data_IF_495173130060
#
_entry.id   IF_495173130060
#
_cell.length_a   1.000
_cell.length_b   1.000
_cell.length_c   1.000
_cell.angle_alpha   90.00
_cell.angle_beta   90.00
_cell.angle_gamma   90.00
#
_symmetry.space_group_name_H-M   'P 1'
#
loop_
_entity.id
_entity.type
_entity.pdbx_description
1 polymer ?
#
# COMPACT_ATOMS: atom_id res chain seq x y z
N UNK A 1 -9.35 -7.17 -24.48
CA UNK A 1 -8.05 -6.50 -23.26
C UNK A 1 -8.21 -6.37 -22.20
N UNK A 2 -9.25 -6.92 -21.44
CA UNK A 2 -9.15 -6.80 -20.03
C UNK A 2 -8.37 -7.30 -18.85
N UNK A 3 -7.92 -7.93 -18.95
CA UNK A 3 -6.96 -9.31 -18.29
C UNK A 3 -5.77 -8.75 -18.12
N UNK A 4 -4.96 -8.07 -18.95
CA UNK A 4 -3.69 -7.43 -19.02
C UNK A 4 -3.59 -6.03 -18.30
N UNK A 5 -4.67 -5.17 -18.08
CA UNK A 5 -5.45 -3.98 -17.26
C UNK A 5 -5.37 -4.37 -16.04
N UNK A 6 -6.08 -5.44 -15.57
CA UNK A 6 -6.36 -5.52 -14.33
C UNK A 6 -5.04 -5.90 -13.33
N UNK A 7 -4.22 -6.40 -14.13
CA UNK A 7 -2.55 -6.97 -13.28
C UNK A 7 -2.13 -5.70 -13.02
N UNK A 8 -2.15 -5.02 -13.85
CA UNK A 8 -1.42 -3.20 -13.87
C UNK A 8 -2.49 -2.07 -12.40
N UNK A 9 -3.48 -2.78 -12.89
CA UNK A 9 -4.71 -1.35 -11.56
C UNK A 9 -4.40 -2.03 -10.49
N UNK A 10 -4.43 -3.02 -10.16
CA UNK A 10 -3.94 -3.66 -8.85
C UNK A 10 -3.14 -3.32 -7.52
N UNK A 11 -1.89 -2.90 -9.03
CA UNK A 11 -0.68 -2.80 -7.87
C UNK A 11 -0.19 -1.26 -7.14
N UNK A 12 0.03 -1.86 -6.16
CA UNK A 12 0.58 -0.20 -5.77
C UNK A 12 1.39 0.78 -6.39
N UNK A 13 1.95 2.18 -5.92
CA UNK A 13 2.32 3.17 -6.66
C UNK A 13 3.92 2.87 -6.45
N UNK A 14 4.10 2.20 -5.41
CA UNK A 14 5.77 1.42 -5.13
C UNK A 14 5.93 0.30 -6.01
N UNK A 15 5.07 -0.53 -6.15
CA UNK A 15 5.15 -1.81 -6.96
C UNK A 15 5.38 -1.34 -7.96
N UNK A 16 4.23 -0.57 -8.67
CA UNK A 16 4.43 0.03 -10.31
C UNK A 16 6.16 0.16 -10.52
N UNK A 17 6.58 1.36 -9.54
CA UNK A 17 8.15 1.94 -9.91
C UNK A 17 9.05 0.48 -9.92
N UNK A 18 8.92 -0.22 -8.93
CA UNK A 18 9.82 -1.02 -8.38
C UNK A 18 10.04 -1.87 -9.97
N UNK A 19 8.37 -2.28 -10.06
CA UNK A 19 8.40 -3.22 -11.57
C UNK A 19 9.24 -2.16 -13.31
N UNK A 20 8.50 -1.33 -12.76
CA UNK A 20 9.14 -0.24 -13.92
C UNK A 20 10.20 -0.10 -14.32
N UNK A 21 10.87 -0.01 -13.24
CA UNK A 21 12.84 0.27 -12.60
C UNK A 21 13.37 -1.12 -13.13
N UNK A 22 12.88 -2.03 -12.39
CA UNK A 22 13.41 -3.69 -12.71
C UNK A 22 13.55 -4.14 -14.29
N UNK A 23 12.42 -3.68 -15.15
CA UNK A 23 12.34 -4.09 -16.87
C UNK A 23 13.32 -3.37 -17.07
N UNK A 24 13.47 -1.63 -16.57
CA UNK A 24 14.30 -0.91 -17.68
C UNK A 24 15.75 -1.13 -17.06
N UNK A 25 16.26 -2.13 -16.71
CA UNK A 25 17.39 -2.43 -15.83
C UNK A 25 17.90 -3.71 -16.63
N UNK A 26 16.83 -4.49 -16.82
CA UNK A 26 16.72 -5.90 -17.44
C UNK A 26 16.87 -5.78 -18.70
N UNK A 27 16.36 -4.37 -19.38
CA UNK A 27 16.33 -4.25 -20.72
C UNK A 27 17.45 -3.82 -21.39
N UNK A 28 18.55 -3.21 -20.46
CA UNK A 28 20.03 -2.28 -20.58
C UNK A 28 20.92 -4.02 -21.33
N UNK A 29 20.82 -5.41 -20.73
CA UNK A 29 21.79 -6.06 -21.10
C UNK A 29 20.81 -6.50 -22.53
N UNK A 30 20.26 -6.36 -22.79
CA UNK A 30 20.02 -6.94 -24.49
C UNK A 30 20.56 -5.59 -25.57
N UNK A 31 20.38 -4.44 -24.39
CA UNK A 31 20.35 -3.25 -25.25
C UNK A 31 22.21 -3.19 -25.48
N UNK A 32 22.78 -3.31 -24.44
CA UNK A 32 24.57 -3.80 -24.11
C UNK A 32 24.47 -4.80 -25.24
N UNK A 33 24.24 -6.16 -25.47
CA UNK A 33 24.59 -7.16 -27.19
C UNK A 33 24.14 -6.24 -28.09
N UNK A 34 23.56 -5.59 -28.24
CA UNK A 34 22.84 -4.75 -29.76
C UNK A 34 24.20 -3.94 -30.39
N UNK A 35 24.60 -3.13 -28.83
CA UNK A 35 25.31 -1.84 -29.41
C UNK A 35 26.75 -2.65 -29.48
N UNK A 36 26.85 -3.40 -29.15
CA UNK A 36 28.45 -4.12 -28.44
C UNK A 36 28.54 -5.12 -29.47
N UNK A 37 27.81 -6.06 -29.98
CA UNK A 37 27.37 -7.30 -30.88
C UNK A 37 27.38 -6.88 -32.45
N UNK A 38 27.12 -5.23 -32.84
CA UNK A 38 27.42 -3.96 -34.17
C UNK A 38 29.09 -3.97 -34.24
N UNK A 39 29.69 -4.19 -33.54
CA UNK A 39 31.00 -4.08 -33.58
C UNK A 39 31.89 -5.02 -34.35
N UNK A 40 32.13 -6.09 -33.19
CA UNK A 40 32.82 -7.48 -34.18
C UNK A 40 31.75 -7.80 -35.47
N UNK A 41 30.88 -7.80 -35.55
CA UNK A 41 29.60 -8.34 -36.64
C UNK A 41 30.11 -7.37 -37.86
N UNK A 42 30.33 -6.42 -37.79
CA UNK A 42 30.65 -5.24 -38.97
C UNK A 42 32.00 -5.50 -39.19
N UNK A 43 32.63 -5.61 -38.13
CA UNK A 43 34.11 -5.95 -38.85
C UNK A 43 34.34 -7.30 -39.15
N UNK A 44 33.54 -8.34 -38.98
CA UNK A 44 33.87 -9.42 -39.75
C UNK A 44 33.35 -9.53 -41.05
N UNK A 45 31.94 -8.56 -41.29
CA UNK A 45 31.62 -8.72 -42.83
C UNK A 45 32.56 -7.62 -43.73
N UNK A 46 33.84 -6.70 -43.14
CA UNK A 46 34.44 -5.88 -43.77
C UNK A 46 35.43 -7.00 -44.12
N UNK A 47 35.60 -7.91 -43.87
CA UNK A 47 37.15 -8.82 -43.33
C UNK A 47 37.95 -8.17 -42.35
N UNK A 48 37.99 -7.15 -42.00
CA UNK A 48 38.75 -6.93 -40.48
C UNK A 48 39.07 -7.73 -39.69
N UNK A 49 37.88 -8.67 -39.22
CA UNK A 49 37.99 -9.44 -38.35
C UNK A 49 37.76 -11.19 -38.70
N UNK A 50 38.73 -11.91 -38.41
CA UNK A 50 38.43 -13.43 -38.37
C UNK A 50 36.94 -13.72 -38.17
N UNK A 51 36.16 -14.68 -38.85
CA UNK A 51 35.30 -15.18 -37.51
C UNK A 51 35.10 -15.83 -36.40
N UNK A 52 36.00 -16.77 -35.90
CA UNK A 52 36.54 -17.26 -35.02
C UNK A 52 36.57 -16.21 -33.87
N UNK A 53 37.40 -15.20 -34.26
CA UNK A 53 37.71 -14.26 -33.05
C UNK A 53 36.44 -13.18 -32.95
N UNK A 54 35.61 -12.73 -34.17
CA UNK A 54 34.48 -12.10 -34.27
C UNK A 54 33.29 -12.58 -32.68
N UNK A 55 33.42 -13.91 -32.97
CA UNK A 55 32.68 -15.00 -32.19
C UNK A 55 32.99 -14.98 -30.74
N UNK A 56 34.42 -15.20 -30.41
CA UNK A 56 34.79 -14.74 -28.97
C UNK A 56 34.68 -13.62 -28.63
N UNK A 57 34.78 -12.41 -29.36
CA UNK A 57 33.88 -10.84 -28.88
C UNK A 57 33.02 -10.84 -28.51
N UNK A 58 32.15 -11.75 -29.32
CA UNK A 58 30.82 -11.57 -29.23
C UNK A 58 30.65 -12.23 -27.58
N UNK A 59 30.96 -13.42 -27.37
CA UNK A 59 30.91 -14.61 -26.50
C UNK A 59 30.53 -13.15 -25.00
N UNK A 60 32.17 -12.61 -25.15
CA UNK A 60 33.08 -11.93 -24.20
C UNK A 60 31.51 -10.73 -23.49
N UNK A 61 31.24 -10.42 -25.11
CA UNK A 61 29.93 -8.95 -24.81
C UNK A 61 28.76 -9.36 -24.29
N UNK A 62 28.35 -11.14 -24.50
CA UNK A 62 27.38 -11.78 -23.89
C UNK A 62 27.51 -12.02 -22.73
N UNK A 63 28.62 -12.37 -22.28
CA UNK A 63 29.06 -12.73 -20.50
C UNK A 63 28.98 -11.46 -20.01
N UNK A 64 29.57 -10.18 -20.65
CA UNK A 64 29.39 -9.42 -19.95
C UNK A 64 28.15 -8.75 -19.49
N UNK A 65 27.34 -8.52 -20.24
CA UNK A 65 26.27 -7.95 -20.10
C UNK A 65 25.30 -8.84 -19.26
N UNK A 66 25.23 -10.24 -19.37
CA UNK A 66 24.68 -11.40 -18.52
C UNK A 66 25.71 -11.05 -16.68
N UNK A 67 26.70 -10.51 -17.00
CA UNK A 67 27.15 -10.19 -15.15
C UNK A 67 26.17 -8.81 -15.15
N UNK A 68 26.58 -7.68 -16.07
CA UNK A 68 26.13 -6.86 -15.40
C UNK A 68 24.28 -6.70 -15.06
N UNK A 69 23.49 -7.73 -15.89
CA UNK A 69 22.45 -7.71 -15.37
C UNK A 69 21.83 -8.77 -13.96
N UNK A 70 22.83 -9.45 -13.78
CA UNK A 70 23.10 -10.06 -12.71
C UNK A 70 22.81 -9.22 -11.36
N UNK A 71 24.60 -8.54 -11.49
CA UNK A 71 24.70 -7.38 -10.51
C UNK A 71 23.74 -6.03 -10.36
N UNK A 72 23.01 -5.75 -10.99
CA UNK A 72 21.83 -4.89 -11.80
C UNK A 72 20.36 -5.42 -10.81
N UNK A 73 20.43 -6.51 -10.97
CA UNK A 73 19.29 -7.44 -10.32
C UNK A 73 19.21 -7.44 -8.83
N UNK A 74 20.53 -7.57 -8.34
CA UNK A 74 20.43 -7.63 -6.50
C UNK A 74 21.38 -6.70 -6.63
N UNK A 75 21.57 -5.55 -6.75
CA UNK A 75 21.79 -4.27 -6.55
C UNK A 75 20.75 -3.40 -5.89
N UNK A 76 19.61 -3.75 -7.33
CA UNK A 76 18.16 -3.01 -7.22
C UNK A 76 17.40 -3.88 -5.39
N UNK A 77 17.43 -5.25 -5.65
CA UNK A 77 16.71 -5.61 -4.29
C UNK A 77 17.73 -5.62 -3.02
N UNK A 78 19.00 -4.80 -2.90
CA UNK A 78 19.62 -4.31 -2.03
C UNK A 78 18.95 -2.77 -1.66
N UNK A 79 18.80 -2.12 -2.61
CA UNK A 79 18.48 -0.75 -2.82
C UNK A 79 16.89 -0.65 -1.96
N UNK A 80 15.87 -1.53 -2.16
CA UNK A 80 14.46 -2.20 -1.48
C UNK A 80 15.28 -2.35 -0.21
N UNK A 81 16.24 -3.07 -0.04
CA UNK A 81 16.05 -3.61 1.49
C UNK A 81 15.45 -5.06 1.49
N UNK A 82 15.41 -5.74 0.30
CA UNK A 82 14.97 -6.97 0.41
C UNK A 82 16.43 -8.24 0.45
N UNK A 83 17.43 -7.34 -0.19
CA UNK A 83 18.96 -8.38 0.42
C UNK A 83 20.09 -7.43 0.61
N UNK A 84 21.30 -7.89 1.53
CA UNK A 84 22.59 -7.35 1.44
C UNK A 84 22.84 -6.84 0.26
N UNK A 85 24.12 -6.11 0.16
CA UNK A 85 25.15 -5.58 -0.10
C UNK A 85 25.70 -6.40 -1.23
N UNK A 86 25.33 -6.22 -2.43
CA UNK A 86 26.08 -7.44 -3.52
C UNK A 86 27.82 -7.15 -3.60
N UNK A 87 28.52 -7.14 -2.84
CA UNK A 87 30.27 -6.57 -3.00
C UNK A 87 30.73 -7.54 -3.80
N UNK A 88 30.20 -8.95 -3.26
CA UNK A 88 31.34 -10.04 -4.05
C UNK A 88 30.80 -9.93 -5.84
N UNK A 89 29.60 -9.36 -6.39
CA UNK A 89 28.91 -9.49 -7.72
C UNK A 89 29.61 -7.77 -8.19
N UNK A 90 30.22 -6.97 -7.14
CA UNK A 90 30.38 -6.02 -7.86
C UNK A 90 31.83 -5.94 -7.88
N UNK A 91 32.83 -6.65 -7.59
CA UNK A 91 34.02 -7.56 -7.45
C UNK A 91 34.33 -8.25 -8.79
N UNK A 92 33.47 -9.11 -8.87
CA UNK A 92 33.34 -9.97 -9.70
C UNK A 92 32.96 -9.13 -11.13
N UNK A 93 32.12 -7.99 -11.13
CA UNK A 93 31.87 -7.22 -12.31
C UNK A 93 33.23 -6.40 -12.78
N UNK A 94 33.49 -5.76 -11.74
CA UNK A 94 34.92 -5.15 -12.08
C UNK A 94 35.73 -5.87 -12.52
N UNK A 95 36.05 -6.62 -11.84
CA UNK A 95 37.40 -8.00 -12.34
C UNK A 95 36.64 -8.33 -13.53
N UNK A 96 35.81 -8.82 -14.42
CA UNK A 96 35.25 -9.23 -15.63
C UNK A 96 35.29 -8.81 -16.73
N UNK A 97 35.19 -6.96 -16.02
CA UNK A 97 34.72 -5.73 -16.84
C UNK A 97 36.78 -5.49 -17.45
N UNK A 98 37.62 -5.82 -16.54
CA UNK A 98 38.87 -5.49 -16.58
C UNK A 98 39.46 -6.50 -17.66
N UNK A 99 38.99 -7.96 -17.22
CA UNK A 99 39.37 -8.98 -17.96
C UNK A 99 39.23 -9.25 -19.43
N UNK A 100 37.82 -8.32 -19.57
CA UNK A 100 37.56 -8.39 -20.93
C UNK A 100 38.52 -7.53 -21.81
N UNK A 101 38.24 -6.00 -21.24
CA UNK A 101 39.51 -5.17 -21.76
C UNK A 101 40.73 -5.51 -22.03
N UNK A 102 41.07 -6.50 -21.02
CA UNK A 102 42.91 -6.71 -21.30
C UNK A 102 42.64 -8.21 -22.37
N UNK A 103 41.91 -8.84 -22.76
CA UNK A 103 41.78 -9.58 -23.84
C UNK A 103 41.27 -9.26 -24.87
N UNK A 104 40.38 -8.40 -24.94
CA UNK A 104 40.07 -7.17 -26.26
C UNK A 104 41.64 -6.58 -26.88
N UNK A 105 42.33 -5.99 -25.87
CA UNK A 105 43.36 -5.32 -25.83
C UNK A 105 44.49 -5.96 -26.61
N UNK A 106 44.84 -7.17 -26.02
CA UNK A 106 45.52 -8.44 -26.68
C UNK A 106 45.48 -8.87 -27.76
N UNK A 107 44.27 -9.37 -27.41
CA UNK A 107 43.60 -9.74 -29.28
C UNK A 107 43.72 -8.51 -30.20
N UNK A 108 43.45 -7.42 -30.18
CA UNK A 108 44.37 -6.13 -31.28
C UNK A 108 45.57 -6.06 -31.44
N UNK A 109 46.50 -6.51 -30.68
CA UNK A 109 47.83 -6.38 -30.48
C UNK A 109 48.60 -7.23 -31.26
N UNK A 110 47.72 -8.35 -31.21
CA UNK A 110 48.06 -9.89 -31.57
C UNK A 110 47.66 -10.01 -33.18
N UNK A 111 47.47 -8.83 -33.74
CA UNK A 111 46.91 -8.84 -35.15
C UNK A 111 45.99 -9.29 -35.54
N UNK A 112 44.90 -9.32 -34.34
CA UNK A 112 43.43 -10.42 -34.79
C UNK A 112 42.71 -9.12 -35.58
N UNK A 113 43.19 -8.09 -35.78
CA UNK A 113 41.96 -6.95 -36.50
C UNK A 113 42.81 -6.11 -37.11
N UNK A 114 42.74 -5.85 -38.32
CA UNK A 114 42.79 -4.58 -38.78
C UNK A 114 42.80 -3.45 -38.86
N UNK A 115 41.16 -3.23 -38.23
CA UNK A 115 40.57 -2.07 -37.91
C UNK A 115 41.33 -1.71 -36.50
N UNK A 116 41.88 -0.20 -36.02
CA UNK A 116 42.36 -0.32 -35.12
C UNK A 116 41.17 0.09 -34.21
N UNK A 117 39.82 0.66 -34.61
CA UNK A 117 38.83 1.51 -34.32
C UNK A 117 37.91 0.21 -33.19
N UNK A 118 37.98 -1.02 -33.95
CA UNK A 118 37.34 -2.24 -33.55
C UNK A 118 37.67 -2.49 -31.87
N UNK A 119 38.60 -2.46 -31.47
CA UNK A 119 39.32 -2.77 -30.02
C UNK A 119 38.93 -1.62 -29.32
N UNK A 120 39.03 -0.47 -29.50
CA UNK A 120 39.25 0.40 -29.00
C UNK A 120 38.11 1.11 -28.68
N UNK A 121 36.85 0.17 -29.54
CA UNK A 121 35.16 0.74 -29.52
C UNK A 121 35.14 0.01 -28.21
N UNK A 122 35.19 -1.28 -28.67
CA UNK A 122 34.73 -2.22 -27.79
C UNK A 122 34.90 -2.09 -26.18
N UNK A 123 36.47 -1.63 -25.77
CA UNK A 123 36.88 -1.76 -24.80
C UNK A 123 36.06 -0.09 -24.34
N UNK A 124 35.74 0.71 -24.86
CA UNK A 124 35.74 1.62 -24.36
C UNK A 124 33.96 1.24 -24.04
N UNK A 125 33.05 0.90 -24.19
CA UNK A 125 31.97 0.48 -24.31
C UNK A 125 31.52 -0.42 -23.31
N UNK A 126 32.53 -1.79 -23.63
CA UNK A 126 32.61 -2.19 -22.13
C UNK A 126 32.70 -1.82 -20.68
N UNK A 127 33.91 -0.63 -20.69
CA UNK A 127 34.21 -0.06 -19.48
C UNK A 127 32.78 1.12 -19.34
N UNK A 128 32.60 1.03 -19.87
CA UNK A 128 31.44 2.31 -20.07
C UNK A 128 30.20 1.67 -19.36
N UNK A 129 29.93 0.75 -19.97
CA UNK A 129 28.44 -0.32 -19.16
C UNK A 129 29.14 -0.98 -17.87
N UNK A 130 30.01 -1.52 -17.88
CA UNK A 130 30.63 -2.06 -16.61
C UNK A 130 30.55 -0.77 -15.34
N UNK A 131 31.11 0.70 -15.43
CA UNK A 131 31.20 1.15 -14.94
C UNK A 131 29.69 1.81 -14.46
N UNK A 132 28.72 2.32 -15.49
CA UNK A 132 27.27 2.47 -14.89
C UNK A 132 27.08 1.84 -14.17
N UNK A 133 27.09 0.65 -14.51
CA UNK A 133 26.05 -0.33 -13.97
C UNK A 133 26.64 -1.06 -12.25
N UNK A 134 27.92 -0.66 -11.98
CA UNK A 134 28.74 -1.05 -11.34
C UNK A 134 28.00 0.65 -10.21
N UNK A 135 27.85 1.53 -10.44
CA UNK A 135 27.40 2.36 -10.16
C UNK A 135 25.64 2.65 -8.86
N UNK A 136 24.90 1.26 -9.48
CA UNK A 136 23.55 0.90 -8.78
C UNK A 136 24.21 0.43 -7.13
N UNK A 137 25.74 0.01 -6.81
CA UNK A 137 25.65 -0.96 -5.83
C UNK A 137 26.50 0.68 -4.78
N UNK A 138 26.43 2.18 -5.40
CA UNK A 138 26.25 2.67 -4.11
C UNK A 138 25.43 3.43 -3.92
N UNK A 139 25.72 4.25 -2.91
CA UNK A 139 24.53 5.52 -1.99
C UNK A 139 24.94 6.64 -2.09
N UNK A 140 26.51 6.67 -2.13
CA UNK A 140 26.89 7.91 -2.16
C UNK A 140 27.33 8.55 -3.49
N UNK A 141 26.81 9.92 -4.17
CA UNK A 141 26.70 10.67 -5.48
C UNK A 141 28.53 10.77 -5.57
N UNK A 142 29.51 10.91 -4.27
CA UNK A 142 30.96 11.43 -4.40
C UNK A 142 31.69 9.50 -4.54
N UNK A 143 30.92 8.93 -4.10
CA UNK A 143 31.97 7.37 -4.66
C UNK A 143 31.19 7.06 -5.71
N UNK A 144 30.34 7.74 -6.34
CA UNK A 144 29.66 7.24 -7.71
C UNK A 144 30.63 8.08 -9.24
N UNK A 145 30.90 8.98 -8.96
CA UNK A 145 32.26 10.03 -9.24
C UNK A 145 33.57 9.46 -9.11
N UNK A 146 34.17 9.26 -8.34
CA UNK A 146 35.17 8.61 -7.83
C UNK A 146 35.49 7.26 -9.01
N UNK A 147 33.83 6.34 -8.85
CA UNK A 147 33.79 5.19 -9.49
C UNK A 147 34.30 5.26 -10.94
N UNK A 148 33.57 6.48 -11.73
CA UNK A 148 33.17 6.81 -12.72
C UNK A 148 35.20 7.37 -13.38
N UNK A 149 35.84 8.02 -12.89
CA UNK A 149 36.85 8.32 -12.72
C UNK A 149 37.79 7.75 -12.92
N UNK A 150 37.90 6.68 -12.01
CA UNK A 150 38.98 5.77 -11.45
C UNK A 150 39.09 4.61 -12.62
N UNK A 151 37.36 4.00 -13.80
CA UNK A 151 37.30 3.76 -14.57
C UNK A 151 37.92 4.39 -15.71
N UNK A 152 37.36 5.66 -16.41
CA UNK A 152 37.81 6.27 -17.24
C UNK A 152 39.40 6.44 -17.09
N UNK A 153 40.14 6.49 -15.87
CA UNK A 153 41.22 6.59 -16.27
C UNK A 153 42.68 5.37 -16.15
N UNK A 154 41.47 4.16 -15.63
CA UNK A 154 42.07 3.06 -15.80
C UNK A 154 42.03 2.47 -17.37
N UNK A 155 40.75 2.74 -17.96
CA UNK A 155 41.07 2.39 -19.45
C UNK A 155 41.91 3.10 -20.37
N UNK A 156 41.95 4.75 -19.98
CA UNK A 156 42.96 5.03 -20.70
C UNK A 156 44.48 5.11 -20.52
N UNK A 157 44.77 4.54 -19.40
CA UNK A 157 45.89 3.59 -19.24
C UNK A 157 46.34 2.64 -19.83
N UNK A 158 45.18 1.54 -19.99
CA UNK A 158 45.28 0.38 -20.38
C UNK A 158 45.09 0.75 -21.85
N UNK A 159 45.11 1.43 -22.38
CA UNK A 159 44.82 1.64 -23.91
C UNK A 159 46.15 2.28 -24.64
N UNK A 160 46.81 3.05 -23.44
CA UNK A 160 47.92 3.90 -23.85
C UNK A 160 48.80 2.65 -23.58
N UNK A 161 49.02 1.78 -22.62
CA UNK A 161 49.82 0.75 -22.27
C UNK A 161 50.11 -0.30 -23.46
N UNK A 162 49.10 -0.73 -24.43
CA UNK A 162 48.95 -1.60 -25.32
C UNK A 162 48.82 -0.82 -26.49
N UNK A 163 50.23 0.08 -26.74
CA UNK A 163 50.64 1.27 -27.79
C UNK A 163 49.53 1.96 -28.46
N UNK A 164 48.20 2.16 -28.28
CA UNK A 164 47.74 3.40 -28.96
C UNK A 164 48.12 4.96 -28.40
N UNK A 165 47.95 5.14 -29.26
CA UNK A 165 48.52 7.15 -29.12
C UNK A 165 47.84 7.92 -27.99
N UNK A 166 48.41 8.74 -27.32
CA UNK A 166 47.81 9.76 -25.73
C UNK A 166 46.29 10.39 -26.64
N UNK A 167 46.08 10.66 -27.39
CA UNK A 167 44.64 11.29 -28.12
C UNK A 167 43.89 10.02 -28.35
N UNK A 168 43.80 8.91 -28.56
CA UNK A 168 42.94 7.56 -28.41
C UNK A 168 42.65 7.36 -26.97
N UNK A 169 44.05 7.10 -26.06
CA UNK A 169 43.49 7.16 -24.86
C UNK A 169 42.82 7.84 -24.09
N UNK A 170 42.94 9.27 -24.64
CA UNK A 170 42.23 10.33 -23.78
C UNK A 170 40.35 10.52 -24.37
N UNK A 171 40.53 9.98 -25.50
CA UNK A 171 39.43 9.71 -26.28
C UNK A 171 38.52 8.71 -25.22
N UNK A 172 39.42 7.35 -25.20
CA UNK A 172 38.31 6.25 -24.58
C UNK A 172 38.09 6.59 -22.91
N UNK A 173 38.96 7.32 -22.57
CA UNK A 173 38.82 7.65 -20.84
C UNK A 173 37.57 8.58 -20.90
N UNK A 174 37.40 9.95 -21.72
CA UNK A 174 36.44 10.42 -22.00
C UNK A 174 35.24 9.64 -22.53
N UNK A 175 35.01 9.14 -23.38
CA UNK A 175 34.07 8.27 -23.58
C UNK A 175 33.20 7.11 -22.78
N UNK A 176 34.44 6.79 -21.70
CA UNK A 176 34.01 5.80 -20.29
C UNK A 176 33.34 6.78 -19.51
N UNK A 177 33.93 8.50 -19.59
CA UNK A 177 33.35 8.94 -18.35
C UNK A 177 32.18 9.63 -18.68
N UNK A 178 31.55 9.79 -20.24
CA UNK A 178 30.47 10.37 -20.68
C UNK A 178 29.19 9.69 -20.69
N UNK A 179 30.32 8.55 -21.02
CA UNK A 179 28.84 7.03 -21.25
C UNK A 179 28.58 6.27 -19.65
N UNK A 180 29.57 5.82 -19.49
CA UNK A 180 29.57 5.09 -17.85
C UNK A 180 28.76 6.75 -16.79
N UNK A 181 29.32 7.34 -16.73
CA UNK A 181 28.82 8.48 -15.74
C UNK A 181 27.45 9.15 -16.68
N UNK A 182 27.05 9.12 -17.47
CA UNK A 182 25.17 9.44 -18.12
C UNK A 182 24.30 8.12 -17.95
N UNK A 183 24.76 7.01 -18.04
CA UNK A 183 24.64 5.23 -17.62
C UNK A 183 24.12 5.64 -16.14
N UNK A 184 25.35 6.18 -15.34
CA UNK A 184 25.52 6.00 -13.45
C UNK A 184 24.43 7.01 -13.49
N UNK A 185 24.08 7.87 -14.15
CA UNK A 185 23.12 9.18 -13.22
C UNK A 185 21.65 8.83 -13.81
N UNK A 186 21.86 8.16 -14.34
CA UNK A 186 19.91 7.56 -14.85
C UNK A 186 20.06 6.32 -13.49
N UNK A 187 20.99 5.50 -13.22
CA UNK A 187 20.99 4.29 -12.32
C UNK A 187 20.76 4.80 -11.04
N UNK A 188 21.64 6.15 -10.91
CA UNK A 188 21.41 6.61 -9.28
C UNK A 188 20.40 7.21 -9.58
N UNK A 189 19.71 7.99 -10.02
CA UNK A 189 18.54 8.46 -10.29
C UNK A 189 16.70 7.62 -10.14
N UNK A 190 17.32 6.54 -10.63
CA UNK A 190 16.04 5.83 -10.57
C UNK A 190 16.56 4.71 -9.25
N UNK A 191 17.66 4.63 -8.80
CA UNK A 191 17.90 3.90 -7.39
C UNK A 191 17.54 4.90 -6.27
N UNK A 192 17.50 6.30 -6.66
CA UNK A 192 16.93 7.23 -5.52
C UNK A 192 15.35 7.36 -5.59
N UNK A 193 15.03 7.38 -7.09
CA UNK A 193 13.26 7.39 -6.70
C UNK A 193 12.70 6.19 -6.01
N UNK A 194 13.34 4.95 -6.54
CA UNK A 194 12.93 3.69 -5.92
C UNK A 194 13.14 3.94 -4.37
N UNK A 195 14.03 3.81 -3.63
CA UNK A 195 14.46 4.50 -2.16
C UNK A 195 13.39 5.51 -1.76
N UNK A 196 13.10 6.83 -2.48
CA UNK A 196 12.21 7.56 -1.94
C UNK A 196 10.95 6.94 -1.37
N UNK A 197 10.52 6.26 -2.89
CA UNK A 197 8.80 5.69 -2.89
C UNK A 197 8.79 4.76 -1.32
N UNK A 198 9.47 4.03 -1.28
CA UNK A 198 9.55 2.69 -0.84
C UNK A 198 9.95 3.46 0.94
N UNK A 199 10.38 4.35 1.08
CA UNK A 199 10.40 5.38 2.45
C UNK A 199 8.83 5.57 2.37
N UNK A 200 8.14 6.65 1.86
CA UNK A 200 7.07 7.29 1.64
C UNK A 200 5.77 6.09 1.94
N UNK A 201 5.78 4.97 1.48
CA UNK A 201 5.29 3.79 1.86
C UNK A 201 5.16 3.43 3.41
N UNK A 202 6.12 2.97 3.40
CA UNK A 202 6.81 2.97 5.30
C UNK A 202 6.18 3.75 6.03
N UNK A 203 6.46 5.18 6.11
CA UNK A 203 5.93 6.32 6.39
C UNK A 203 4.36 6.52 6.58
N UNK A 204 3.44 6.27 5.48
CA UNK A 204 2.05 5.84 5.48
C UNK A 204 1.72 4.86 6.61
N UNK A 205 1.97 3.64 6.13
CA UNK A 205 1.77 2.63 7.15
C UNK A 205 2.20 3.04 8.35
N UNK A 206 3.39 3.78 8.94
CA UNK A 206 3.59 3.71 9.94
C UNK A 206 2.82 4.98 10.77
N UNK A 207 2.34 5.73 9.84
CA UNK A 207 0.85 6.88 10.05
C UNK A 207 -0.25 6.04 10.36
N UNK A 208 -0.97 5.21 9.81
CA UNK A 208 -1.68 4.20 10.09
C UNK A 208 -2.01 3.40 11.07
N UNK A 209 -0.88 3.16 11.38
CA UNK A 209 -1.00 2.03 12.80
C UNK A 209 -0.59 3.43 14.08
N UNK A 210 -0.15 4.42 13.83
CA UNK A 210 -0.07 5.79 14.90
C UNK A 210 -1.70 5.87 15.16
N UNK A 211 -2.13 5.84 13.95
CA UNK A 211 -3.49 6.71 14.30
C UNK A 211 -4.69 5.96 14.90
N UNK A 212 -4.17 4.13 15.16
CA UNK A 212 -4.77 3.26 15.47
C UNK A 212 -5.05 2.95 16.99
N UNK A 213 -3.13 3.01 17.23
CA UNK A 213 -3.02 3.37 18.29
C UNK A 213 -3.59 4.66 19.28
N UNK A 214 -3.16 5.91 18.95
CA UNK A 214 -3.84 6.88 19.01
C UNK A 214 -5.56 7.09 19.72
N UNK A 215 -6.52 6.85 18.43
CA UNK A 215 -8.00 6.19 18.66
C UNK A 215 -7.85 5.36 19.79
N UNK A 216 -7.18 3.57 19.84
CA UNK A 216 -7.01 3.35 20.91
C UNK A 216 -7.39 3.80 22.45
N UNK A 217 -6.15 4.55 22.60
CA UNK A 217 -5.63 5.39 23.60
C UNK A 217 -6.84 6.21 23.99
N UNK A 218 -7.52 6.64 23.41
CA UNK A 218 -8.36 7.96 23.25
C UNK A 218 -9.83 7.07 23.77
N UNK A 219 -10.05 5.91 23.49
CA UNK A 219 -11.05 4.97 23.77
C UNK A 219 -11.01 4.86 25.39
N UNK A 220 -9.64 3.81 25.19
CA UNK A 220 -9.32 3.46 27.26
C UNK A 220 -9.57 4.95 28.00
N UNK A 221 -9.27 6.44 27.19
CA UNK A 221 -9.22 7.07 28.55
C UNK A 221 -10.46 7.59 28.68
N UNK A 222 -11.51 7.78 27.72
CA UNK A 222 -12.94 8.24 27.30
C UNK A 222 -13.68 7.08 28.35
N UNK A 223 -13.30 5.57 28.48
CA UNK A 223 -13.90 4.83 29.32
C UNK A 223 -13.69 4.77 30.88
N UNK A 224 -12.59 5.00 30.90
CA UNK A 224 -11.69 5.41 32.04
C UNK A 224 -12.44 6.70 33.03
N UNK A 225 -12.86 7.71 32.19
CA UNK A 225 -13.01 9.15 32.64
C UNK A 225 -14.63 9.07 32.77
N UNK A 226 -16.04 8.22 32.28
CA UNK A 226 -17.27 7.48 32.11
C UNK A 226 -17.17 6.99 33.98
N UNK A 227 -16.16 6.08 34.24
CA UNK A 227 -16.16 5.06 34.51
C UNK A 227 -15.68 5.63 36.09
N UNK A 228 -14.91 6.19 36.16
CA UNK A 228 -14.20 6.72 37.41
C UNK A 228 -15.29 7.78 38.12
N UNK A 229 -15.73 8.50 37.31
CA UNK A 229 -16.71 9.61 37.82
C UNK A 229 -18.03 8.40 38.77
N UNK A 230 -18.61 8.01 37.75
CA UNK A 230 -19.69 6.78 38.30
C UNK A 230 -19.65 6.44 39.24
N UNK A 231 -18.30 5.41 39.11
CA UNK A 231 -17.72 4.44 40.44
C UNK A 231 -17.79 5.13 41.71
N UNK A 232 -17.10 6.82 41.48
CA UNK A 232 -16.47 7.54 42.61
C UNK A 232 -17.96 7.80 43.24
N UNK A 233 -19.09 8.11 42.48
CA UNK A 233 -20.42 8.49 43.30
C UNK A 233 -20.98 7.61 43.52
N UNK A 234 -21.07 6.42 43.39
CA UNK A 234 -21.71 5.05 43.62
C UNK A 234 -20.60 4.59 45.16
N UNK A 235 -19.31 4.88 45.28
CA UNK A 235 -19.07 4.51 46.54
C UNK A 235 -19.19 5.69 48.01
N UNK A 236 -19.50 6.28 47.37
CA UNK A 236 -19.74 7.93 48.33
C UNK A 236 -20.88 7.92 48.78
N UNK A 237 -21.67 7.51 47.41
CA UNK A 237 -23.55 7.24 48.17
C UNK A 237 -23.85 5.82 48.82
N UNK A 238 -22.63 4.92 48.46
CA UNK A 238 -23.10 3.66 49.60
C UNK A 238 -22.47 3.56 50.79
N UNK A 239 -21.68 4.57 50.75
CA UNK A 239 -21.00 4.83 52.45
C UNK A 239 -22.17 5.71 53.06
N UNK A 240 -22.67 6.52 52.25
CA UNK A 240 -24.09 7.72 53.17
C UNK A 240 -25.06 6.95 53.57
N UNK A 241 -25.51 5.57 52.56
CA UNK A 241 -26.26 4.74 52.94
C UNK A 241 -26.16 3.93 54.17
N UNK A 242 -25.34 3.38 53.96
CA UNK A 242 -24.76 2.79 55.42
C UNK A 242 -24.33 3.42 56.83
N UNK A 243 -23.72 4.84 56.89
CA UNK A 243 -24.33 5.54 58.04
C UNK A 243 -25.71 5.87 58.36
N UNK A 244 -26.03 6.50 57.24
CA UNK A 244 -28.22 6.26 57.63
C UNK A 244 -28.61 5.05 58.27
N UNK A 245 -28.18 4.04 58.16
CA UNK A 245 -28.64 2.76 58.09
C UNK A 245 -28.25 2.48 59.62
N UNK A 246 -27.49 2.95 59.64
CA UNK A 246 -26.89 2.74 61.14
C UNK A 246 -27.06 3.30 62.42
N UNK A 247 -27.51 4.57 61.61
CA UNK A 247 -28.23 5.85 62.81
C UNK A 247 -30.24 5.48 62.52
N UNK A 248 -30.33 4.16 62.27
CA UNK A 248 -32.14 4.13 61.91
C UNK A 248 -32.65 5.11 61.39
N UNK A 249 -32.17 5.66 59.82
CA UNK A 249 -32.87 6.90 59.41
C UNK A 249 -33.25 5.89 57.76
N UNK A 250 -34.62 6.53 57.79
CA UNK A 250 -35.60 5.62 56.92
C UNK A 250 -34.45 5.95 55.54
N UNK A 251 -34.29 7.43 55.25
CA UNK A 251 -33.53 8.14 53.83
C UNK A 251 -32.19 7.17 53.49
N UNK A 252 -31.71 6.08 54.46
CA UNK A 252 -30.99 5.06 53.98
C UNK A 252 -31.31 4.04 52.10
N UNK A 253 -32.74 3.88 52.61
CA UNK A 253 -32.99 3.03 51.53
C UNK A 253 -33.25 4.17 50.22
N UNK A 254 -33.30 5.64 50.11
CA UNK A 254 -33.63 6.43 49.10
C UNK A 254 -32.05 6.85 48.57
N UNK A 255 -31.13 6.50 49.19
CA UNK A 255 -29.47 6.38 48.79
C UNK A 255 -29.14 5.75 48.00
N UNK A 256 -29.46 4.40 48.51
CA UNK A 256 -29.14 2.97 48.44
C UNK A 256 -30.24 2.45 46.54
N UNK A 257 -31.49 3.10 45.91
CA UNK A 257 -32.16 3.47 45.37
C UNK A 257 -31.62 3.96 44.11
N UNK A 258 -30.78 5.38 44.50
CA UNK A 258 -30.03 6.03 44.04
C UNK A 258 -28.90 5.30 43.28
N UNK A 259 -27.83 4.67 44.02
CA UNK A 259 -26.86 3.67 43.96
C UNK A 259 -27.20 2.72 42.47
N UNK A 260 -28.43 2.17 42.83
CA UNK A 260 -29.00 1.24 41.87
C UNK A 260 -29.47 1.89 40.83
N UNK A 261 -29.67 3.20 40.28
CA UNK A 261 -30.23 4.06 39.33
C UNK A 261 -28.91 4.94 38.56
N UNK A 262 -27.64 4.96 39.66
CA UNK A 262 -26.05 5.27 38.53
C UNK A 262 -25.98 4.42 38.03
N UNK A 263 -25.81 3.10 39.09
CA UNK A 263 -25.48 1.76 38.44
C UNK A 263 -26.05 1.55 36.90
N UNK A 264 -27.30 1.22 36.81
CA UNK A 264 -27.71 1.10 35.79
C UNK A 264 -27.66 1.40 34.68
N UNK A 265 -26.97 3.22 34.70
CA UNK A 265 -27.43 4.20 34.10
C UNK A 265 -25.65 4.26 33.39
N UNK A 266 -24.55 4.24 34.38
CA UNK A 266 -23.46 3.43 34.00
C UNK A 266 -23.00 2.70 33.11
N UNK A 267 -23.63 1.56 33.39
CA UNK A 267 -23.50 0.39 32.87
C UNK A 267 -23.98 0.32 31.04
N UNK A 268 -25.44 1.43 31.13
CA UNK A 268 -25.51 1.79 29.53
C UNK A 268 -24.86 2.74 29.11
N UNK A 269 -23.87 3.98 29.24
CA UNK A 269 -23.57 4.73 28.94
C UNK A 269 -21.79 3.61 28.61
N UNK A 270 -21.68 2.83 29.76
CA UNK A 270 -20.13 1.90 29.28
C UNK A 270 -20.71 1.10 28.01
N UNK A 271 -21.73 0.33 27.58
CA UNK A 271 -22.48 -0.24 26.49
C UNK A 271 -22.47 0.24 25.07
N UNK A 272 -22.91 1.98 25.70
CA UNK A 272 -23.00 2.62 24.09
C UNK A 272 -21.43 3.03 23.93
N UNK A 273 -20.47 3.31 24.77
CA UNK A 273 -19.16 3.58 24.44
C UNK A 273 -18.54 2.47 23.76
N UNK A 274 -18.74 0.91 24.30
CA UNK A 274 -17.97 -0.10 23.50
C UNK A 274 -18.82 -0.41 22.47
N UNK A 275 -20.08 -0.26 22.28
CA UNK A 275 -21.19 -0.19 20.84
C UNK A 275 -20.91 1.06 19.39
N UNK A 276 -20.41 2.01 20.27
CA UNK A 276 -19.81 3.04 19.36
C UNK A 276 -18.68 2.24 19.23
N UNK A 277 -17.69 2.21 19.46
CA UNK A 277 -16.09 1.83 18.89
C UNK A 277 -16.51 0.02 18.34
N UNK A 278 -17.17 -0.71 18.22
CA UNK A 278 -16.89 -1.99 16.82
C UNK A 278 -17.43 -1.41 15.77
N UNK A 279 -16.81 -1.35 14.48
CA UNK A 279 -16.67 -1.17 13.61
C UNK A 279 -18.23 -1.97 12.72
N UNK A 280 -19.74 -1.18 13.00
CA UNK A 280 -20.63 -2.30 12.32
C UNK A 280 -20.26 -2.64 11.05
N UNK A 281 -19.60 -3.97 10.66
CA UNK A 281 -19.87 -4.57 9.76
C UNK A 281 -21.28 -4.64 9.14
N UNK A 282 -21.65 -3.96 7.98
CA UNK A 282 -23.13 -4.35 7.34
C UNK A 282 -23.59 -5.54 7.55
N UNK A 283 -22.50 -6.88 6.62
CA UNK A 283 -22.64 -8.13 6.38
C UNK A 283 -22.96 -8.69 7.57
N UNK A 284 -22.20 -8.37 8.88
CA UNK A 284 -22.43 -8.74 10.03
C UNK A 284 -23.28 -8.72 10.82
N UNK A 285 -24.00 -7.64 10.64
CA UNK A 285 -24.95 -7.24 11.15
C UNK A 285 -26.43 -7.38 10.61
N UNK A 286 -26.28 -7.33 8.86
CA UNK A 286 -27.35 -8.44 8.09
C UNK A 286 -27.45 -9.94 8.49
N UNK A 287 -26.33 -10.22 8.69
CA UNK A 287 -26.50 -11.96 9.04
C UNK A 287 -27.04 -12.25 10.58
N UNK A 288 -26.54 -11.02 11.56
CA UNK A 288 -26.71 -10.72 12.64
C UNK A 288 -28.38 -10.68 13.05
N UNK A 289 -28.89 -9.79 11.75
CA UNK A 289 -30.50 -9.31 12.05
C UNK A 289 -31.45 -10.82 11.94
N UNK A 290 -30.79 -11.26 10.76
CA UNK A 290 -31.37 -12.91 10.41
C UNK A 290 -31.55 -13.88 11.29
N UNK A 291 -30.44 -13.79 11.97
CA UNK A 291 -30.19 -15.01 12.97
C UNK A 291 -31.14 -14.68 14.55
N UNK A 292 -31.12 -13.07 15.18
CA UNK A 292 -32.10 -12.69 15.86
C UNK A 292 -33.11 -12.27 15.17
N UNK A 293 -34.05 -12.08 14.46
CA UNK A 293 -35.19 -12.15 14.21
C UNK A 293 -35.57 -13.40 14.23
N UNK A 294 -35.12 -14.33 13.31
CA UNK A 294 -35.42 -15.70 12.96
C UNK A 294 -35.59 -16.51 14.44
N UNK A 295 -34.87 -16.09 15.00
CA UNK A 295 -34.99 -16.67 16.36
C UNK A 295 -36.16 -16.19 17.74
N UNK A 296 -36.26 -15.02 17.54
CA UNK A 296 -37.61 -14.56 17.56
C UNK A 296 -39.25 -14.68 16.84
N UNK A 297 -39.03 -15.54 15.71
CA UNK A 297 -40.20 -16.04 15.27
C UNK A 297 -40.48 -15.33 14.06
N UNK A 298 -40.30 -14.22 13.92
CA UNK A 298 -40.09 -13.20 12.91
C UNK A 298 -39.40 -13.65 11.40
N UNK A 299 -40.19 -13.58 10.43
CA UNK A 299 -39.75 -13.79 9.11
C UNK A 299 -38.77 -12.50 8.22
N UNK A 300 -37.43 -12.75 8.38
CA UNK A 300 -36.68 -11.59 7.98
C UNK A 300 -36.42 -11.99 6.48
N UNK A 301 -36.55 -11.41 5.19
CA UNK A 301 -35.79 -11.28 4.24
C UNK A 301 -34.82 -10.47 4.00
N UNK A 302 -34.01 -11.17 3.33
CA UNK A 302 -32.59 -9.78 3.36
C UNK A 302 -32.50 -9.64 1.71
N UNK A 303 -32.45 -8.73 1.15
CA UNK A 303 -32.21 -8.68 -0.70
C UNK A 303 -30.95 -8.53 -0.64
N UNK A 304 -30.46 -8.24 -1.92
CA UNK A 304 -29.23 -8.47 -2.32
C UNK A 304 -28.43 -7.41 -1.63
N UNK A 305 -26.65 -7.74 -1.39
CA UNK A 305 -25.72 -6.45 -0.71
C UNK A 305 -25.19 -6.34 -1.93
N UNK A 306 -25.11 -4.80 -2.09
CA UNK A 306 -24.73 -4.12 -3.02
C UNK A 306 -22.95 -4.15 -2.85
N UNK A 307 -21.96 -4.70 -3.66
CA UNK A 307 -20.79 -4.86 -3.20
C UNK A 307 -19.69 -3.53 -3.08
N UNK A 308 -18.55 -3.04 -2.82
CA UNK A 308 -17.55 -2.40 -3.18
C UNK A 308 -18.08 -1.14 -2.39
N UNK A 309 -19.28 -1.04 -1.41
CA UNK A 309 -19.17 0.35 -0.44
C UNK A 309 -17.78 0.58 -0.16
N UNK A 310 -17.75 1.86 0.43
CA UNK A 310 -16.83 2.77 1.10
C UNK A 310 -16.78 2.32 2.71
N UNK A 311 -16.18 1.46 3.61
CA UNK A 311 -16.26 1.36 4.64
C UNK A 311 -16.59 2.16 5.68
N UNK A 312 -16.97 3.81 5.73
CA UNK A 312 -17.35 4.41 6.22
C UNK A 312 -19.29 4.10 5.81
N UNK A 313 -19.41 4.34 4.65
CA UNK A 313 -20.86 4.00 4.40
C UNK A 313 -21.37 2.56 4.76
N UNK A 314 -20.83 1.77 4.81
CA UNK A 314 -20.95 0.26 5.60
C UNK A 314 -21.11 0.04 6.65
N UNK A 315 -20.18 0.84 7.67
CA UNK A 315 -20.77 1.26 8.96
C UNK A 315 -21.62 2.08 9.51
N UNK A 316 -21.76 3.18 8.79
CA UNK A 316 -23.12 4.02 8.87
C UNK A 316 -24.31 2.76 8.96
N UNK A 317 -24.35 2.25 7.21
CA UNK A 317 -26.02 1.22 7.65
C UNK A 317 -25.87 0.29 8.18
N UNK A 318 -24.57 -0.60 8.63
CA UNK A 318 -24.80 -1.52 9.59
C UNK A 318 -25.71 -1.04 10.71
N UNK A 319 -25.02 0.27 11.76
CA UNK A 319 -25.61 0.60 12.58
C UNK A 319 -26.91 0.62 12.54
N UNK A 320 -27.86 1.59 11.00
CA UNK A 320 -28.67 1.23 10.98
C UNK A 320 -29.76 -0.20 11.34
N UNK A 321 -29.26 -1.04 10.13
CA UNK A 321 -29.72 -2.45 10.47
C UNK A 321 -29.86 -3.06 12.13
N UNK A 322 -28.99 -2.61 12.42
CA UNK A 322 -28.33 -3.19 14.35
C UNK A 322 -29.50 -2.33 15.14
N UNK A 323 -29.85 -1.11 14.79
CA UNK A 323 -30.72 -0.45 15.66
C UNK A 323 -32.72 -0.51 15.11
N UNK A 324 -32.44 -0.87 14.04
CA UNK A 324 -33.82 -1.14 13.66
C UNK A 324 -34.07 -2.31 13.90
N UNK A 325 -33.28 -3.52 13.98
CA UNK A 325 -33.34 -4.71 14.09
C UNK A 325 -34.18 -5.14 15.67
N UNK A 326 -33.18 -4.02 16.61
CA UNK A 326 -33.88 -3.83 18.17
C UNK A 326 -35.08 -3.37 18.29
N UNK A 327 -35.39 -2.32 17.24
CA UNK A 327 -36.54 -1.54 17.72
C UNK A 327 -37.57 -2.53 17.38
N UNK A 328 -37.72 -3.43 16.03
CA UNK A 328 -38.71 -3.99 15.80
C UNK A 328 -38.55 -5.45 16.98
N UNK A 329 -37.62 -6.10 17.49
CA UNK A 329 -37.47 -6.96 18.62
C UNK A 329 -38.40 -6.25 20.11
N UNK A 330 -38.35 -5.10 19.88
CA UNK A 330 -38.59 -4.31 21.49
C UNK A 330 -40.52 -3.48 21.04
N UNK A 331 -40.33 -2.91 19.83
CA UNK A 331 -41.73 -2.45 19.81
C UNK A 331 -42.79 -2.89 18.91
N UNK A 332 -42.32 -4.33 18.14
CA UNK A 332 -43.48 -4.77 17.15
C UNK A 332 -43.93 -6.00 17.74
N UNK A 333 -45.75 -6.20 17.27
CA UNK A 333 -45.38 -7.43 17.36
C UNK A 333 -45.42 -7.80 15.79
N UNK A 334 -43.87 -8.26 14.95
CA UNK A 334 -43.95 -8.29 13.49
C UNK A 334 -43.80 -9.33 13.75
N UNK A 335 -45.17 -10.20 12.64
CA UNK A 335 -44.21 -11.44 11.84
C UNK A 335 -43.47 -11.68 10.79
N UNK A 336 -43.19 -10.26 10.26
CA UNK A 336 -41.98 -10.22 9.34
C UNK A 336 -41.55 -9.06 9.37
N UNK A 337 -39.91 -9.24 8.51
CA UNK A 337 -39.34 -8.23 8.57
C UNK A 337 -38.71 -8.22 7.46
N UNK A 338 -38.33 -7.21 6.46
CA UNK A 338 -37.57 -7.21 4.96
C UNK A 338 -36.52 -6.12 5.12
N UNK A 339 -35.52 -6.13 4.84
CA UNK A 339 -33.99 -5.51 4.49
C UNK A 339 -33.57 -5.37 3.43
N UNK A 340 -33.65 -4.25 2.46
CA UNK A 340 -33.31 -4.09 1.10
C UNK A 340 -32.44 -3.09 1.04
N UNK A 341 -31.17 -3.35 0.22
CA UNK A 341 -29.98 -2.32 -0.10
C UNK A 341 -30.30 -2.20 -1.54
N UNK A 342 -30.34 -0.85 -2.14
CA UNK A 342 -30.84 -0.34 -3.53
C UNK A 342 -29.33 0.93 -3.95
N UNK A 343 -28.78 0.82 -4.80
CA UNK A 343 -28.02 1.58 -5.60
C UNK A 343 -28.86 2.56 -6.61
N UNK A 344 -29.18 3.96 -6.21
CA UNK A 344 -29.63 4.48 -6.89
C UNK A 344 -29.39 6.16 -7.19
N UNK A 345 -28.80 6.46 -8.12
CA UNK A 345 -28.33 7.85 -9.25
C UNK A 345 -26.93 8.35 -8.32
N UNK A 346 -25.82 7.44 -8.12
CA UNK A 346 -25.10 7.65 -7.04
C UNK A 346 -25.33 7.87 -5.39
N UNK A 347 -26.05 7.36 -4.90
CA UNK A 347 -26.30 6.85 -3.65
C UNK A 347 -26.79 5.51 -3.74
N UNK A 348 -26.73 4.93 -1.96
CA UNK A 348 -27.28 3.35 -1.61
C UNK A 348 -28.00 3.97 -0.62
N UNK A 349 -29.28 3.37 -0.66
CA UNK A 349 -30.91 3.31 -0.19
C UNK A 349 -30.73 1.94 0.71
N UNK A 350 -30.90 2.15 2.00
CA UNK A 350 -31.11 1.27 2.79
C UNK A 350 -32.81 1.19 3.38
N UNK A 351 -33.49 0.58 3.31
CA UNK A 351 -34.63 0.32 3.75
C UNK A 351 -35.05 -1.13 4.29
N UNK A 352 -35.23 -0.72 5.72
CA UNK A 352 -36.19 -1.74 6.22
C UNK A 352 -37.54 -1.46 6.86
N UNK A 353 -38.55 -2.90 6.54
CA UNK A 353 -39.94 -2.64 6.64
C UNK A 353 -39.93 -3.85 7.56
N UNK A 354 -40.67 -3.12 8.57
CA UNK A 354 -41.61 -4.61 9.16
C UNK A 354 -43.48 -4.44 9.65
N UNK A 355 -44.21 -5.51 9.73
CA UNK A 355 -45.63 -5.03 9.83
C UNK A 355 -45.66 -5.07 11.47
N UNK A 356 -46.76 -5.01 11.56
CA UNK A 356 -46.85 -5.47 13.30
C UNK A 356 -47.01 -3.78 14.20
N UNK A 357 -47.36 -2.63 12.94
CA UNK A 357 -47.64 -1.19 13.73
C UNK A 357 -48.84 -1.42 14.37
N UNK A 358 -49.02 -1.04 15.53
CA UNK A 358 -50.62 -1.38 16.19
C UNK A 358 -51.19 -0.22 15.80
N UNK A 359 -52.59 -0.12 15.62
CA UNK A 359 -53.65 1.21 15.57
C UNK A 359 -53.42 1.68 17.15
N UNK A 360 -52.65 3.29 16.87
CA UNK A 360 -52.47 4.04 17.80
C UNK A 360 -50.89 4.03 18.22
N UNK A 361 -49.87 3.83 17.37
CA UNK A 361 -48.51 3.93 17.48
C UNK A 361 -48.61 5.58 17.96
N UNK A 362 -48.09 5.65 18.60
CA UNK A 362 -47.21 6.91 18.77
C UNK A 362 -45.69 6.91 18.63
N UNK A 363 -45.01 8.14 17.76
CA UNK A 363 -43.59 7.64 17.45
C UNK A 363 -42.73 8.74 18.83
N UNK A 364 -42.30 7.61 19.75
CA UNK A 364 -41.77 8.58 20.94
C UNK A 364 -40.72 8.97 20.56
N UNK A 365 -40.14 10.02 21.30
CA UNK A 365 -38.97 10.63 21.06
C UNK A 365 -37.53 9.86 21.47
N UNK A 366 -37.52 8.64 21.18
CA UNK A 366 -36.15 7.65 21.39
C UNK A 366 -34.92 8.23 21.14
N UNK A 367 -33.89 7.58 21.78
CA UNK A 367 -32.79 8.71 21.45
C UNK A 367 -31.85 7.67 20.26
N UNK A 368 -32.49 6.53 20.01
CA UNK A 368 -32.20 5.66 19.00
C UNK A 368 -31.81 6.53 17.47
N UNK A 369 -33.13 6.57 16.99
CA UNK A 369 -33.56 7.54 15.85
C UNK A 369 -32.68 8.62 15.32
N UNK A 370 -32.44 9.10 16.62
CA UNK A 370 -31.73 10.62 16.93
C UNK A 370 -30.32 10.57 16.77
N UNK A 371 -29.93 9.38 17.37
CA UNK A 371 -28.40 9.08 16.96
C UNK A 371 -27.95 8.44 15.95
N UNK A 372 -28.93 7.94 15.11
CA UNK A 372 -29.12 7.53 14.05
C UNK A 372 -28.74 8.45 13.46
N UNK A 373 -29.58 9.47 13.08
CA UNK A 373 -29.37 10.93 12.40
C UNK A 373 -28.32 11.22 11.98
N UNK A 374 -27.85 11.58 13.48
CA UNK A 374 -26.33 12.31 13.36
C UNK A 374 -25.53 11.48 13.25
N UNK A 375 -25.19 10.16 13.00
CA UNK A 375 -24.14 9.10 12.65
C UNK A 375 -24.50 8.99 10.83
N UNK A 376 -25.43 9.28 10.28
CA UNK A 376 -26.02 9.41 9.12
C UNK A 376 -25.04 10.95 8.46
N UNK A 377 -25.34 12.10 9.20
CA UNK A 377 -24.79 12.94 8.79
C UNK A 377 -23.62 13.43 8.92
N UNK A 378 -22.90 12.25 9.71
CA UNK A 378 -21.15 12.21 9.88
C UNK A 378 -20.50 11.65 7.85
N UNK A 379 -21.48 10.57 6.95
CA UNK A 379 -21.40 10.40 5.92
C UNK A 379 -22.60 11.05 4.88
N UNK A 380 -22.94 12.47 5.05
CA UNK A 380 -23.93 12.97 4.29
C UNK A 380 -25.12 12.35 3.88
N UNK A 381 -25.53 11.44 4.90
CA UNK A 381 -26.71 10.12 4.19
C UNK A 381 -28.04 11.01 5.50
N UNK A 382 -28.95 10.52 5.19
CA UNK A 382 -30.13 10.93 5.44
C UNK A 382 -31.33 9.65 6.42
N UNK A 383 -31.75 9.77 6.85
CA UNK A 383 -32.61 9.00 7.70
C UNK A 383 -34.29 9.45 7.95
N UNK A 384 -35.34 8.69 6.70
CA UNK A 384 -36.42 8.68 7.68
C UNK A 384 -37.06 7.98 8.07
N UNK A 385 -37.75 7.65 8.62
CA UNK A 385 -38.40 6.62 9.59
C UNK A 385 -39.93 7.15 9.85
N UNK A 386 -41.15 5.93 9.54
CA UNK A 386 -42.47 6.64 9.85
C UNK A 386 -43.42 5.50 9.65
N UNK A 387 -44.85 4.96 9.74
CA UNK A 387 -45.77 4.29 9.30
C UNK A 387 -46.46 4.62 8.22
N UNK A 388 -46.14 3.55 7.44
CA UNK A 388 -46.92 3.55 5.87
C UNK A 388 -48.23 2.54 6.18
N UNK A 389 -48.92 3.15 5.02
CA UNK A 389 -50.51 2.01 4.90
C UNK A 389 -50.10 0.97 4.57
N UNK A 390 -51.69 -0.08 5.41
CA UNK A 390 -51.56 -1.12 5.73
C UNK A 390 -50.53 -1.94 7.13
N UNK A 391 -50.44 -1.05 8.04
CA UNK A 391 -50.11 -1.83 9.59
C UNK A 391 -48.04 -1.97 10.11
N UNK A 392 -47.24 -0.89 8.53
CA UNK A 392 -46.18 -1.33 8.01
C UNK A 392 -45.57 -0.32 8.42
N UNK A 393 -44.32 -0.31 9.38
CA UNK A 393 -43.00 0.41 9.38
C UNK A 393 -42.06 0.45 8.64
N UNK A 394 -41.75 2.01 8.06
CA UNK A 394 -40.60 1.93 7.20
C UNK A 394 -39.63 2.66 7.45
N UNK A 395 -37.97 2.05 7.82
CA UNK A 395 -37.13 2.74 7.82
C UNK A 395 -35.90 3.27 6.85
N UNK A 396 -35.92 4.33 6.04
CA UNK A 396 -35.16 4.40 4.96
C UNK A 396 -33.81 5.12 5.17
N UNK A 397 -32.55 4.88 5.05
CA UNK A 397 -30.97 5.52 5.11
C UNK A 397 -30.60 5.42 3.69
N UNK A 398 -30.67 7.01 2.76
CA UNK A 398 -29.70 7.29 2.29
C UNK A 398 -28.44 7.86 2.31
N UNK A 399 -27.88 7.37 1.99
CA UNK A 399 -25.99 7.86 1.75
C UNK A 399 -25.34 7.97 0.36
N UNK A 400 -25.22 8.73 0.07
CA UNK A 400 -24.16 9.70 -1.28
C UNK A 400 -22.64 8.61 -1.37
N UNK A 401 -22.66 7.79 -2.37
CA UNK A 401 -21.97 7.39 -2.54
C UNK A 401 -20.78 7.81 -3.72
N UNK A 402 -19.69 7.92 -3.83
CA UNK A 402 -18.96 9.29 -4.54
C UNK A 402 -18.86 7.45 -6.09
N UNK A 403 -19.45 8.06 -7.29
CA UNK A 403 -19.03 7.18 -8.36
C UNK A 403 -17.37 6.92 -8.68
N UNK A 404 -17.02 5.68 -8.44
CA UNK A 404 -15.89 4.71 -8.76
C UNK A 404 -15.28 5.61 -10.48
N UNK A 405 -15.12 6.83 -10.63
CA UNK A 405 -14.42 7.48 -12.27
C UNK A 405 -14.23 8.91 -12.02
N UNK A 406 -14.47 9.53 -10.87
CA UNK A 406 -14.56 11.20 -10.99
C UNK A 406 -12.69 11.17 -9.26
N UNK A 407 -11.68 11.19 -10.15
CA UNK A 407 -10.84 11.87 -9.62
C UNK A 407 -10.07 11.70 -11.10
N UNK A 408 -9.92 13.40 -10.96
CA UNK A 408 -8.98 14.03 -12.20
C UNK A 408 -7.65 13.92 -11.69
#
# INVERSE_FOLDING_TARGET
MSRLTGWWVGRSSAAKVELYTRWTFHLFAPLEIVALAGIPLSAASSAALRPGIAAAMLLICCAHAVLCAVFASRALDWTVGKRDRPVRLAVALATGTAVADLTVLTLHTAGATTDPSVGVGLVTALSAFGAGTLLLGLRRVRHMLYAVLVAACATGVAVAAFGHGAPTAVGCGVGVLLGGGGFGTASGFSSWLLGIVGELERSRDLKARLAVAEERLRFGRDLHDVMGRNLSVIALKSELAVQLARRGRPEAVDQMTEVQRIARQSQREVRDVVRGYRQADLRVELEGARGVLGAAGIACAIGPVTDGLPERVQAALGWVVRETTTNVLRHGDASRCTISLAGKDGSVLLTVENDGVGEGFVMGNGSGLAGLRERLAAVDGTLRAGPEDGGTFRVTATVPVPRKGAAA
#
